data_IF_342919323755
#
_entry.id   IF_342919323755
#
_cell.length_a   1.000
_cell.length_b   1.000
_cell.length_c   1.000
_cell.angle_alpha   90.00
_cell.angle_beta   90.00
_cell.angle_gamma   90.00
#
_symmetry.space_group_name_H-M   'P 1'
#
loop_
_entity.id
_entity.type
_entity.pdbx_description
1 polymer ?
#
# COMPACT_ATOMS: atom_id res chain seq x y z
N UNK A 1 2.17 6.79 80.66
CA UNK A 1 1.58 7.12 79.43
C UNK A 1 0.30 6.59 79.66
N UNK A 2 0.59 4.89 79.27
CA UNK A 2 -0.18 3.81 79.09
C UNK A 2 -1.14 3.64 80.31
N UNK A 3 -0.78 4.04 81.83
CA UNK A 3 -1.95 3.66 82.54
C UNK A 3 -2.95 4.65 83.07
N UNK A 4 -3.09 5.93 81.90
CA UNK A 4 -4.08 7.30 81.92
C UNK A 4 -5.07 6.47 81.48
N UNK A 5 -4.90 6.14 80.21
CA UNK A 5 -5.86 5.29 79.04
C UNK A 5 -6.70 4.39 79.65
N UNK A 6 -6.45 3.27 80.65
CA UNK A 6 -7.33 2.61 81.32
C UNK A 6 -8.47 3.22 82.40
N UNK A 7 -8.00 3.69 83.22
CA UNK A 7 -9.31 4.48 84.10
C UNK A 7 -10.32 4.92 83.56
N UNK A 8 -10.44 5.97 81.91
CA UNK A 8 -11.47 6.65 81.42
C UNK A 8 -12.02 5.47 80.40
N UNK A 9 -11.44 4.45 80.46
CA UNK A 9 -12.05 3.21 79.42
C UNK A 9 -13.19 2.56 80.73
N UNK A 10 -12.61 2.35 81.49
CA UNK A 10 -13.16 1.63 82.75
C UNK A 10 -14.15 2.76 83.80
N UNK A 11 -14.28 3.95 83.20
CA UNK A 11 -14.92 4.57 83.90
C UNK A 11 -16.36 5.07 82.95
N UNK A 12 -16.29 4.87 81.78
CA UNK A 12 -17.12 4.58 80.32
C UNK A 12 -18.11 3.19 80.67
N UNK A 13 -17.43 2.25 80.83
CA UNK A 13 -17.77 0.74 80.60
C UNK A 13 -18.41 0.88 81.79
N UNK A 14 -18.74 1.54 83.11
CA UNK A 14 -19.17 1.42 84.42
C UNK A 14 -18.61 0.91 85.40
N UNK A 15 -17.55 0.26 84.65
CA UNK A 15 -16.48 -0.61 86.03
C UNK A 15 -15.93 0.23 87.41
N UNK A 16 -15.69 1.53 87.20
CA UNK A 16 -15.70 2.28 88.19
C UNK A 16 -16.47 3.66 88.49
N UNK A 17 -16.49 3.50 89.69
CA UNK A 17 -17.78 5.24 90.03
C UNK A 17 -17.26 6.36 90.20
N UNK A 18 -18.32 7.41 90.13
CA UNK A 18 -17.22 8.54 89.95
C UNK A 18 -16.31 9.45 90.57
N UNK A 19 -16.55 8.54 91.80
CA UNK A 19 -15.52 8.97 93.40
C UNK A 19 -14.38 8.21 93.00
N UNK A 20 -14.51 7.05 92.35
CA UNK A 20 -12.93 6.72 92.33
C UNK A 20 -12.35 6.77 91.46
N UNK A 21 -13.08 7.91 89.64
CA UNK A 21 -12.58 8.78 88.86
C UNK A 21 -11.87 10.15 89.41
N UNK A 22 -12.58 10.37 90.24
CA UNK A 22 -12.05 11.81 90.96
C UNK A 22 -11.10 11.75 91.79
N UNK A 23 -10.82 10.46 92.52
CA UNK A 23 -9.32 10.21 93.23
C UNK A 23 -8.44 9.94 92.39
N UNK A 24 -8.64 9.73 91.41
CA UNK A 24 -7.49 8.97 90.19
C UNK A 24 -7.11 9.80 89.29
N UNK A 25 -8.18 11.01 88.84
CA UNK A 25 -7.34 12.00 87.98
C UNK A 25 -7.35 13.52 88.52
N UNK A 26 -7.89 14.18 89.55
CA UNK A 26 -8.22 14.84 90.25
C UNK A 26 -10.17 15.60 89.78
N UNK A 27 -9.82 16.48 90.51
CA UNK A 27 -11.38 17.57 90.37
C UNK A 27 -11.63 18.18 89.09
N UNK A 28 -10.15 18.99 88.41
CA UNK A 28 -10.15 19.50 87.13
C UNK A 28 -10.60 18.76 85.83
N UNK A 29 -10.21 17.82 85.85
CA UNK A 29 -10.01 16.95 84.81
C UNK A 29 -11.34 15.72 85.17
N UNK A 30 -11.44 15.83 85.77
CA UNK A 30 -12.93 14.80 86.07
C UNK A 30 -14.23 15.83 85.63
N UNK A 31 -14.43 17.14 85.70
CA UNK A 31 -15.74 17.93 85.31
C UNK A 31 -14.92 18.01 83.51
N UNK A 32 -13.80 18.15 83.00
CA UNK A 32 -13.63 17.83 81.75
C UNK A 32 -14.18 16.76 81.28
N UNK A 33 -13.82 15.63 81.67
CA UNK A 33 -14.42 14.01 81.36
C UNK A 33 -15.94 14.14 81.21
N UNK A 34 -16.88 14.72 82.33
CA UNK A 34 -17.99 15.23 82.65
C UNK A 34 -18.58 16.04 81.86
N UNK A 35 -17.95 16.98 81.18
CA UNK A 35 -18.58 17.54 79.94
C UNK A 35 -19.06 17.41 78.76
N UNK A 36 -17.62 16.59 78.18
CA UNK A 36 -17.47 15.58 77.39
C UNK A 36 -18.69 14.38 77.25
N UNK A 37 -18.76 13.63 78.17
CA UNK A 37 -19.55 13.02 78.57
C UNK A 37 -21.02 13.33 78.29
N UNK A 38 -21.22 14.01 79.04
CA UNK A 38 -22.89 15.04 79.03
C UNK A 38 -23.27 15.51 77.47
N UNK A 39 -21.88 15.96 77.04
CA UNK A 39 -22.32 16.35 75.37
C UNK A 39 -22.69 15.35 74.42
N UNK A 40 -21.76 14.28 74.36
CA UNK A 40 -21.88 12.86 74.05
C UNK A 40 -23.25 11.95 74.09
N UNK A 41 -24.07 12.37 75.56
CA UNK A 41 -25.04 11.72 75.74
C UNK A 41 -26.47 12.56 75.10
N UNK A 42 -26.11 13.74 74.63
CA UNK A 42 -26.78 14.70 74.08
C UNK A 42 -27.43 14.64 72.26
N UNK A 43 -26.35 13.40 72.25
CA UNK A 43 -26.07 13.16 70.74
C UNK A 43 -27.24 11.99 70.79
N UNK A 44 -28.52 12.16 70.55
CA UNK A 44 -29.15 11.26 70.27
C UNK A 44 -28.93 10.71 68.73
N UNK A 45 -28.41 9.43 68.16
CA UNK A 45 -28.16 8.80 67.39
C UNK A 45 -29.36 8.94 66.26
N UNK A 46 -29.30 9.24 65.03
CA UNK A 46 -30.83 9.11 64.40
C UNK A 46 -31.04 7.39 64.51
N UNK A 47 -32.32 6.96 64.60
CA UNK A 47 -32.87 6.05 64.30
C UNK A 47 -32.60 5.40 63.50
N UNK A 48 -31.87 4.14 63.30
CA UNK A 48 -31.31 3.98 61.84
C UNK A 48 -32.70 2.93 61.38
N UNK A 49 -33.75 3.50 60.48
CA UNK A 49 -35.03 3.15 59.99
C UNK A 49 -33.91 2.15 59.02
N UNK A 50 -33.72 1.32 58.73
CA UNK A 50 -33.33 -0.11 57.74
C UNK A 50 -34.36 -0.08 56.27
N UNK A 51 -34.38 1.21 55.76
CA UNK A 51 -34.99 0.97 54.55
C UNK A 51 -34.61 0.27 53.69
N UNK A 52 -34.86 -1.21 53.66
CA UNK A 52 -34.73 -2.09 52.88
C UNK A 52 -34.98 -2.05 50.98
N UNK A 53 -35.97 -0.99 51.10
CA UNK A 53 -36.41 -0.63 50.01
C UNK A 53 -35.23 -0.37 48.74
N UNK A 54 -34.22 -0.34 48.99
CA UNK A 54 -33.14 -0.59 48.38
C UNK A 54 -32.32 -1.50 47.81
N UNK A 55 -32.67 -2.36 48.35
CA UNK A 55 -32.28 -3.48 48.38
C UNK A 55 -33.63 -4.36 46.97
N UNK A 56 -34.56 -3.91 46.93
CA UNK A 56 -35.68 -4.52 46.09
C UNK A 56 -35.28 -3.10 44.24
N UNK A 57 -34.25 -3.11 44.09
CA UNK A 57 -34.31 -2.29 42.91
C UNK A 57 -34.35 -3.59 41.98
N UNK A 58 -35.42 -3.59 41.00
CA UNK A 58 -35.42 -4.45 39.84
C UNK A 58 -34.44 -4.47 39.47
N UNK A 59 -33.44 -5.58 38.83
CA UNK A 59 -32.05 -6.12 38.62
C UNK A 59 -32.52 -5.13 37.12
N UNK A 60 -31.43 -4.06 36.75
CA UNK A 60 -31.72 -3.85 35.56
C UNK A 60 -31.30 -4.79 34.66
N UNK A 61 -32.05 -5.48 33.88
CA UNK A 61 -31.92 -6.83 32.78
C UNK A 61 -30.36 -6.06 32.16
N UNK A 62 -29.14 -7.20 32.46
CA UNK A 62 -27.98 -6.89 32.43
C UNK A 62 -27.93 -7.23 31.00
N UNK A 63 -28.44 -6.71 29.92
CA UNK A 63 -27.92 -6.75 28.62
C UNK A 63 -26.78 -7.50 28.08
N UNK A 64 -26.60 -8.25 28.16
CA UNK A 64 -24.81 -9.24 27.86
C UNK A 64 -24.53 -8.61 27.06
N UNK A 65 -23.18 -7.45 27.35
CA UNK A 65 -22.16 -6.80 26.79
C UNK A 65 -21.70 -7.59 25.96
N UNK A 66 -21.44 -8.74 25.99
CA UNK A 66 -21.37 -9.80 24.85
C UNK A 66 -21.82 -9.77 23.72
N UNK A 67 -23.10 -9.94 23.51
CA UNK A 67 -24.12 -9.20 22.56
C UNK A 67 -23.85 -8.36 21.61
N UNK A 68 -23.50 -6.74 21.96
CA UNK A 68 -23.36 -5.95 21.40
C UNK A 68 -21.70 -6.28 20.85
N UNK A 69 -20.61 -6.64 21.44
CA UNK A 69 -19.52 -7.17 20.94
C UNK A 69 -19.54 -7.76 20.10
N UNK A 70 -20.61 -8.28 19.86
CA UNK A 70 -20.62 -9.66 18.88
C UNK A 70 -21.61 -8.90 17.38
N UNK A 71 -22.25 -7.92 17.28
CA UNK A 71 -22.91 -7.22 16.39
C UNK A 71 -22.08 -6.27 15.34
N UNK A 72 -21.25 -5.77 17.05
CA UNK A 72 -20.11 -4.48 16.21
C UNK A 72 -18.67 -5.04 15.88
N UNK A 73 -18.61 -6.67 16.09
CA UNK A 73 -17.38 -7.16 15.55
C UNK A 73 -17.92 -7.69 14.31
N UNK A 74 -19.02 -7.79 14.00
CA UNK A 74 -19.31 -8.95 12.67
C UNK A 74 -20.18 -7.13 11.80
N UNK A 75 -20.63 -6.02 12.24
CA UNK A 75 -20.34 -4.91 11.47
C UNK A 75 -19.00 -4.50 10.71
N UNK A 76 -18.12 -4.47 11.89
CA UNK A 76 -16.93 -4.13 11.43
C UNK A 76 -15.88 -4.97 9.94
N UNK A 77 -16.41 -6.47 10.88
CA UNK A 77 -15.90 -7.41 9.96
C UNK A 77 -16.88 -7.06 7.83
N UNK A 78 -18.16 -6.94 8.16
CA UNK A 78 -18.51 -6.73 6.53
C UNK A 78 -18.06 -5.81 6.50
N UNK A 79 -17.70 -4.03 6.98
CA UNK A 79 -17.17 -3.11 6.49
C UNK A 79 -16.10 -3.32 6.00
N UNK A 80 -15.26 -4.37 6.33
CA UNK A 80 -13.80 -4.57 6.34
C UNK A 80 -13.56 -5.26 5.15
N UNK A 81 -14.81 -6.34 4.96
CA UNK A 81 -14.92 -6.89 3.72
C UNK A 81 -15.36 -6.08 2.26
N UNK A 82 -16.51 -5.38 2.57
CA UNK A 82 -17.05 -4.42 1.64
C UNK A 82 -15.77 -3.38 1.49
N UNK A 83 -14.61 -2.84 2.63
CA UNK A 83 -13.89 -2.50 2.14
C UNK A 83 -12.72 -2.96 0.95
N UNK A 84 -12.45 -4.09 1.61
CA UNK A 84 -11.40 -5.34 0.78
C UNK A 84 -12.06 -4.94 -0.44
N UNK A 85 -13.07 -5.82 -0.78
CA UNK A 85 -14.06 -6.12 -2.10
C UNK A 85 -14.00 -4.82 -2.80
N UNK A 86 -14.15 -3.54 -2.36
CA UNK A 86 -14.04 -2.35 -2.81
C UNK A 86 -12.55 -1.61 -3.43
N UNK A 87 -12.00 -2.07 -2.65
CA UNK A 87 -10.41 -1.74 -3.21
C UNK A 87 -9.93 -2.34 -4.59
N UNK A 88 -10.11 -4.04 -3.96
CA UNK A 88 -9.79 -5.33 -5.15
C UNK A 88 -10.83 -4.18 -6.41
N UNK A 89 -11.83 -4.40 -6.32
CA UNK A 89 -12.81 -3.93 -7.98
C UNK A 89 -12.33 -2.39 -8.33
N UNK A 90 -11.44 -1.65 -7.59
CA UNK A 90 -11.17 -0.86 -8.24
C UNK A 90 -10.00 -0.01 -9.16
N UNK A 91 -9.25 -1.46 -9.36
CA UNK A 91 -7.93 -1.60 -10.57
C UNK A 91 -8.43 -2.10 -11.64
N UNK A 92 -8.22 -1.11 -12.82
CA UNK A 92 -8.62 -1.17 -13.72
C UNK A 92 -7.81 -1.83 -15.29
N UNK A 93 -7.47 -2.79 -15.53
CA UNK A 93 -6.55 -3.98 -16.44
C UNK A 93 -6.85 -3.08 -17.54
N UNK A 94 -5.78 -2.86 -18.34
CA UNK A 94 -5.83 -2.63 -19.87
C UNK A 94 -4.56 -3.06 -20.50
N UNK A 95 -5.14 -4.35 -21.29
CA UNK A 95 -4.46 -5.13 -22.21
C UNK A 95 -4.39 -4.86 -23.56
N UNK A 96 -3.12 -4.53 -24.11
CA UNK A 96 -3.18 -4.57 -25.32
C UNK A 96 -3.65 -5.53 -25.98
N UNK A 97 -4.18 -5.55 -27.82
CA UNK A 97 -4.90 -7.02 -28.48
C UNK A 97 -3.63 -7.37 -29.44
N UNK A 98 -3.43 -8.26 -29.69
CA UNK A 98 -2.23 -9.25 -30.45
C UNK A 98 -2.76 -8.21 -31.90
N UNK A 99 -1.35 -7.66 -32.89
CA UNK A 99 -1.01 -7.23 -33.87
C UNK A 99 -1.20 -5.67 -33.68
N UNK A 100 -2.15 -4.95 -32.60
CA UNK A 100 -2.57 -3.66 -33.04
C UNK A 100 -2.05 -2.81 -31.77
N UNK A 101 -1.66 -1.70 -31.72
CA UNK A 101 -1.28 -0.59 -30.83
C UNK A 101 -2.82 -0.21 -30.00
N UNK A 102 -2.70 -0.12 -29.28
CA UNK A 102 -4.04 0.51 -28.34
C UNK A 102 -3.48 1.36 -27.73
N UNK A 103 -4.59 2.40 -27.76
CA UNK A 103 -4.63 3.78 -27.43
C UNK A 103 -5.58 4.06 -25.99
N UNK A 104 -5.03 4.27 -25.34
CA UNK A 104 -6.31 4.59 -24.35
C UNK A 104 -5.77 5.93 -23.39
N UNK A 105 -7.00 6.51 -23.05
CA UNK A 105 -6.96 8.16 -22.42
C UNK A 105 -6.95 7.93 -20.71
N UNK A 106 -6.19 8.64 -20.07
CA UNK A 106 -6.18 7.81 -18.54
C UNK A 106 -7.32 9.31 -18.05
N UNK A 107 -7.59 8.65 -16.79
CA UNK A 107 -8.53 9.94 -16.02
C UNK A 107 -8.18 11.36 -15.91
N UNK A 108 -6.79 11.51 -16.34
CA UNK A 108 -6.04 12.85 -16.02
C UNK A 108 -5.93 13.24 -17.37
N UNK A 109 -6.44 12.95 -18.32
CA UNK A 109 -6.73 13.35 -19.66
C UNK A 109 -5.01 13.25 -20.55
N UNK A 110 -4.34 12.17 -19.96
CA UNK A 110 -2.82 11.26 -20.20
C UNK A 110 -3.44 10.89 -21.10
N UNK A 111 -2.64 10.50 -22.33
CA UNK A 111 -2.49 9.11 -23.42
C UNK A 111 -1.31 8.24 -22.84
N UNK A 112 -1.92 7.06 -22.83
CA UNK A 112 -1.16 6.25 -22.90
C UNK A 112 -1.51 5.10 -24.58
N UNK A 113 -0.19 5.26 -25.00
CA UNK A 113 -0.44 4.17 -26.19
C UNK A 113 0.23 2.96 -25.77
N UNK A 114 -0.47 1.66 -26.16
CA UNK A 114 0.60 0.14 -25.41
C UNK A 114 0.67 -0.71 -27.06
N UNK A 115 2.06 -1.39 -26.88
CA UNK A 115 2.87 -1.95 -27.94
C UNK A 115 1.27 -3.34 -27.35
N UNK A 116 1.17 -4.00 -28.51
CA UNK A 116 0.33 -5.41 -28.54
C UNK A 116 1.14 -6.26 -27.35
N UNK A 117 0.29 -7.07 -27.13
CA UNK A 117 0.92 -8.47 -25.87
C UNK A 117 1.43 -7.32 -24.22
N UNK A 118 0.83 -5.77 -24.42
CA UNK A 118 1.66 -4.70 -23.17
C UNK A 118 0.50 -5.09 -21.83
N UNK A 119 0.74 -5.02 -20.61
CA UNK A 119 -0.72 -4.66 -19.86
C UNK A 119 -0.26 -3.45 -19.24
N UNK A 120 -1.26 -2.66 -18.81
CA UNK A 120 -1.05 -1.45 -17.83
C UNK A 120 -2.63 -1.45 -16.72
N UNK A 121 -1.95 -1.38 -15.74
CA UNK A 121 -3.35 -1.35 -14.49
C UNK A 121 -2.91 0.43 -13.69
N UNK A 122 -4.29 1.04 -13.21
CA UNK A 122 -4.40 1.88 -12.85
C UNK A 122 -5.32 1.60 -11.74
N UNK A 123 -5.38 2.00 -10.46
CA UNK A 123 -6.61 2.47 -9.39
C UNK A 123 -7.21 3.93 -9.84
N UNK A 124 -8.86 3.24 -10.53
CA UNK A 124 -9.62 4.31 -10.93
C UNK A 124 -9.61 5.69 -10.28
N UNK A 125 -9.78 5.08 -9.16
CA UNK A 125 -10.85 6.06 -7.82
C UNK A 125 -9.68 6.72 -7.23
N UNK A 126 -8.22 6.09 -6.79
CA UNK A 126 -7.21 7.07 -6.23
C UNK A 126 -6.30 7.79 -7.44
N UNK A 127 -6.58 7.80 -8.72
CA UNK A 127 -5.93 8.65 -10.25
C UNK A 127 -5.87 10.01 -9.64
N UNK A 128 -7.17 10.47 -8.98
CA UNK A 128 -7.41 11.96 -8.82
C UNK A 128 -6.04 12.49 -8.38
N UNK A 129 -5.56 11.49 -7.42
CA UNK A 129 -4.63 12.11 -6.12
C UNK A 129 -3.32 11.69 -6.28
N UNK A 130 -2.86 10.01 -6.98
CA UNK A 130 -1.87 9.35 -6.99
C UNK A 130 -2.42 9.08 -8.21
N UNK A 131 -1.33 9.72 -9.29
CA UNK A 131 -1.32 8.92 -10.90
C UNK A 131 -0.18 8.35 -11.14
N UNK A 132 -0.46 7.03 -10.57
CA UNK A 132 0.16 5.54 -10.54
C UNK A 132 -0.19 4.73 -11.68
N UNK A 133 0.16 4.09 -12.45
CA UNK A 133 0.17 3.45 -13.36
C UNK A 133 0.98 1.99 -13.17
N UNK A 134 1.22 0.53 -13.11
CA UNK A 134 1.46 -0.12 -13.21
C UNK A 134 1.33 -0.91 -15.00
N UNK A 135 3.01 -1.09 -15.50
CA UNK A 135 3.17 -1.17 -16.78
C UNK A 135 3.89 -2.32 -16.92
N UNK A 136 3.17 -3.79 -17.54
CA UNK A 136 4.35 -4.47 -18.03
C UNK A 136 4.23 -4.28 -20.02
N UNK A 137 5.37 -4.55 -20.63
CA UNK A 137 5.15 -4.83 -21.98
C UNK A 137 5.72 -3.11 -22.32
N UNK A 138 5.53 -2.78 -23.55
CA UNK A 138 6.03 -1.39 -23.59
C UNK A 138 4.87 -0.15 -24.14
N UNK A 139 5.06 0.89 -23.41
CA UNK A 139 4.32 1.86 -23.97
C UNK A 139 4.78 3.30 -24.26
N UNK A 140 3.87 4.10 -24.97
CA UNK A 140 4.08 5.47 -25.08
C UNK A 140 3.29 6.10 -24.29
N UNK A 141 3.94 7.19 -23.32
CA UNK A 141 3.11 8.19 -22.51
C UNK A 141 3.26 9.80 -23.16
N UNK A 142 2.14 10.06 -23.50
CA UNK A 142 1.67 11.44 -23.50
C UNK A 142 0.94 12.29 -22.21
N UNK A 143 2.18 12.70 -21.15
CA UNK A 143 0.97 12.80 -19.99
C UNK A 143 0.85 14.14 -19.58
N UNK A 144 -0.54 14.61 -19.62
CA UNK A 144 -0.93 16.01 -19.16
C UNK A 144 -0.05 16.77 -17.63
N UNK A 145 0.22 17.99 -18.33
CA UNK A 145 0.84 18.64 -17.51
C UNK A 145 0.22 18.69 -16.17
N UNK A 146 0.94 18.34 -14.60
CA UNK A 146 0.06 18.42 -13.28
C UNK A 146 0.71 17.80 -12.63
N UNK A 147 0.53 17.69 -11.12
CA UNK A 147 1.07 16.06 -10.13
C UNK A 147 1.80 15.17 -10.80
N UNK A 148 2.86 14.81 -10.09
CA UNK A 148 3.94 13.81 -10.21
C UNK A 148 2.70 12.35 -10.33
N UNK A 149 3.28 11.78 -12.01
CA UNK A 149 2.44 11.04 -13.18
C UNK A 149 3.72 9.73 -12.51
N UNK A 150 3.36 8.39 -12.23
CA UNK A 150 4.28 7.28 -11.99
C UNK A 150 3.56 6.35 -12.85
N UNK A 151 5.09 5.56 -13.44
CA UNK A 151 4.76 3.98 -14.20
C UNK A 151 6.10 3.69 -13.32
N UNK A 152 5.34 2.59 -12.49
CA UNK A 152 5.59 1.60 -11.94
C UNK A 152 6.12 0.06 -12.84
N UNK A 153 7.48 -0.33 -12.85
CA UNK A 153 7.54 -1.96 -13.29
C UNK A 153 8.16 -2.87 -12.13
N UNK A 154 8.15 -4.09 -12.72
CA UNK A 154 9.46 -4.74 -11.73
C UNK A 154 10.80 -4.28 -11.99
N UNK A 155 11.01 -3.92 -13.16
CA UNK A 155 12.41 -3.52 -12.81
C UNK A 155 12.97 -1.89 -12.37
N UNK A 156 11.69 -0.74 -12.83
CA UNK A 156 12.11 0.43 -12.34
C UNK A 156 10.86 1.32 -11.92
N UNK A 157 11.28 2.68 -11.74
CA UNK A 157 9.71 3.60 -11.11
C UNK A 157 10.48 4.56 -12.17
N UNK A 158 9.66 5.30 -13.05
CA UNK A 158 9.45 6.28 -13.41
C UNK A 158 8.84 7.42 -13.27
N UNK A 159 9.00 8.81 -12.54
CA UNK A 159 8.43 9.75 -13.01
C UNK A 159 8.42 10.87 -13.83
N UNK A 160 7.23 11.66 -13.77
CA UNK A 160 7.17 12.97 -14.59
C UNK A 160 6.04 13.76 -14.05
N UNK A 161 6.04 15.26 -14.53
CA UNK A 161 5.29 15.68 -14.56
C UNK A 161 4.18 16.58 -15.72
N UNK A 162 5.16 16.42 -17.01
CA UNK A 162 3.83 16.49 -17.81
C UNK A 162 5.21 16.58 -19.15
N UNK A 163 4.75 15.14 -19.83
CA UNK A 163 6.66 14.64 -20.29
C UNK A 163 5.90 13.84 -21.67
N UNK A 164 6.43 14.02 -22.69
CA UNK A 164 6.54 12.28 -23.47
C UNK A 164 7.08 11.72 -23.35
N UNK A 165 7.45 10.46 -23.43
CA UNK A 165 8.44 9.34 -23.18
C UNK A 165 7.67 7.81 -23.45
N UNK A 166 8.66 7.06 -23.45
CA UNK A 166 8.43 5.83 -23.90
C UNK A 166 9.07 4.73 -22.53
N UNK A 167 8.39 3.94 -22.25
CA UNK A 167 8.91 2.92 -21.01
C UNK A 167 8.85 1.28 -22.02
N UNK A 168 9.74 0.71 -21.54
CA UNK A 168 9.80 -0.89 -22.23
C UNK A 168 10.08 -1.52 -21.04
N UNK A 169 9.29 -2.40 -20.31
CA UNK A 169 9.13 -3.47 -19.40
C UNK A 169 9.19 -5.32 -19.81
N UNK A 170 9.69 -5.74 -20.46
CA UNK A 170 9.59 -6.77 -20.65
C UNK A 170 11.04 -7.63 -19.52
N UNK A 171 10.27 -8.84 -19.53
CA UNK A 171 11.33 -10.03 -18.05
C UNK A 171 11.97 -8.96 -17.37
N UNK A 172 13.54 -8.91 -17.63
CA UNK A 172 14.21 -8.62 -16.48
C UNK A 172 14.98 -7.18 -17.49
N UNK A 173 14.06 -6.68 -18.41
CA UNK A 173 14.94 -5.57 -18.91
C UNK A 173 14.04 -4.14 -18.63
N UNK A 174 14.42 -3.02 -18.60
CA UNK A 174 14.00 -1.66 -18.45
C UNK A 174 14.38 -0.93 -19.30
N UNK A 175 14.04 -0.07 -19.52
CA UNK A 175 14.37 0.89 -20.45
C UNK A 175 13.21 2.03 -21.35
N UNK A 176 14.03 3.26 -20.46
CA UNK A 176 12.63 4.44 -20.32
C UNK A 176 13.60 5.57 -21.43
N UNK A 177 13.08 6.17 -22.27
CA UNK A 177 13.32 7.35 -23.63
C UNK A 177 12.18 8.33 -23.04
N UNK A 178 12.85 9.60 -23.46
CA UNK A 178 12.60 10.61 -23.43
C UNK A 178 12.02 11.40 -24.03
N UNK A 179 11.61 11.97 -25.25
CA UNK A 179 11.13 12.58 -26.02
C UNK A 179 11.06 14.40 -26.07
N UNK A 180 10.11 14.82 -25.18
CA UNK A 180 9.34 16.14 -24.61
C UNK A 180 9.61 16.10 -22.78
N UNK A 181 10.14 17.15 -22.47
CA UNK A 181 10.05 17.49 -21.05
C UNK A 181 11.07 17.09 -20.26
N UNK A 182 11.10 16.15 -19.14
CA UNK A 182 11.93 15.74 -18.00
C UNK A 182 11.36 14.49 -17.65
N UNK A 183 11.83 13.61 -17.80
CA UNK A 183 11.65 12.09 -16.95
C UNK A 183 12.78 11.85 -15.60
N UNK A 184 12.11 11.93 -14.68
CA UNK A 184 13.21 10.81 -13.33
C UNK A 184 12.77 9.53 -13.47
N UNK A 185 13.87 8.33 -13.51
CA UNK A 185 14.08 7.39 -13.76
C UNK A 185 14.59 6.61 -12.36
N UNK A 186 14.24 5.82 -11.78
CA UNK A 186 14.88 4.96 -10.54
C UNK A 186 14.83 3.62 -10.87
N UNK A 187 16.03 2.70 -11.22
CA UNK A 187 16.78 1.30 -11.21
C UNK A 187 17.53 1.60 -10.09
N UNK A 188 17.08 -0.05 -9.43
CA UNK A 188 17.03 0.01 -8.18
C UNK A 188 17.72 0.84 -7.14
N UNK A 189 18.78 1.33 -6.66
CA UNK A 189 19.26 2.26 -5.93
C UNK A 189 19.26 3.92 -6.74
N UNK A 190 19.73 3.54 -7.97
CA UNK A 190 20.24 5.08 -8.86
C UNK A 190 19.09 5.50 -9.69
N UNK A 191 19.56 6.89 -9.57
CA UNK A 191 18.35 7.87 -9.86
C UNK A 191 18.73 8.63 -10.92
N UNK A 192 18.04 8.68 -12.26
CA UNK A 192 18.44 9.24 -13.30
C UNK A 192 18.07 10.01 -13.92
N UNK A 193 17.61 11.54 -14.47
CA UNK A 193 17.30 12.52 -14.99
C UNK A 193 17.57 12.83 -16.23
N UNK A 194 16.35 12.21 -17.08
CA UNK A 194 16.49 12.56 -18.74
C UNK A 194 16.12 13.36 -19.13
N UNK A 195 16.42 14.61 -19.90
CA UNK A 195 16.22 15.53 -20.89
C UNK A 195 15.29 14.88 -22.13
N UNK A 196 15.11 15.85 -23.22
CA UNK A 196 14.58 15.27 -24.72
C UNK A 196 15.79 14.68 -25.21
N UNK A 197 15.50 13.95 -26.01
CA UNK A 197 16.05 12.62 -26.67
C UNK A 197 17.13 12.05 -25.94
N UNK A 198 17.22 11.72 -24.67
CA UNK A 198 17.91 10.52 -23.75
C UNK A 198 17.28 9.60 -22.96
N UNK A 199 17.80 8.71 -23.15
CA UNK A 199 17.74 7.12 -22.73
C UNK A 199 18.54 6.08 -21.57
N UNK A 200 17.55 5.74 -20.74
CA UNK A 200 18.48 4.79 -19.71
C UNK A 200 17.88 3.55 -20.14
N UNK A 201 18.49 2.70 -19.60
CA UNK A 201 18.44 1.15 -19.19
C UNK A 201 19.09 0.78 -18.30
N UNK A 202 18.77 -0.43 -17.80
CA UNK A 202 19.08 -1.57 -16.83
C UNK A 202 20.06 -2.00 -16.65
N UNK A 203 20.51 -2.35 -17.49
CA UNK A 203 21.69 -3.00 -18.39
C UNK A 203 23.10 -2.35 -18.24
N UNK A 204 22.79 -0.83 -18.83
CA UNK A 204 24.19 -0.46 -18.94
C UNK A 204 24.38 1.10 -17.46
N UNK A 205 23.01 1.25 -17.08
CA UNK A 205 22.72 2.12 -16.29
C UNK A 205 23.59 3.42 -16.77
N UNK A 206 23.50 3.66 -17.73
CA UNK A 206 23.86 5.08 -18.45
C UNK A 206 23.18 6.22 -18.97
N UNK A 207 23.54 7.30 -18.94
CA UNK A 207 21.99 8.07 -19.70
C UNK A 207 22.98 8.51 -20.97
N UNK A 208 22.47 8.14 -22.01
CA UNK A 208 22.68 8.56 -23.51
C UNK A 208 21.91 9.13 -24.50
N UNK A 209 22.14 9.13 -25.70
CA UNK A 209 21.34 9.87 -26.38
C UNK A 209 21.04 9.29 -27.64
N UNK A 210 19.35 9.40 -27.96
CA UNK A 210 19.45 8.72 -29.18
C UNK A 210 18.76 9.76 -30.44
N UNK A 211 18.51 9.35 -31.78
CA UNK A 211 18.63 10.28 -33.00
C UNK A 211 17.23 9.36 -33.58
N UNK A 212 16.25 10.48 -34.16
CA UNK A 212 14.62 10.14 -34.29
C UNK A 212 13.86 10.99 -33.67
N UNK A 213 12.65 10.99 -34.31
CA UNK A 213 11.68 11.32 -33.20
C UNK A 213 10.27 10.18 -33.53
N UNK A 214 10.89 9.43 -33.42
CA UNK A 214 9.87 8.33 -33.99
C UNK A 214 9.19 7.89 -32.26
N UNK A 215 7.82 7.93 -31.74
CA UNK A 215 7.58 7.97 -30.76
C UNK A 215 6.60 6.99 -30.82
N UNK A 216 6.76 6.29 -31.25
CA UNK A 216 5.75 4.87 -31.40
C UNK A 216 6.24 4.03 -29.86
N UNK A 217 5.18 3.33 -30.01
CA UNK A 217 5.25 2.21 -29.16
C UNK A 217 5.98 1.06 -29.58
N UNK A 218 5.86 1.11 -30.74
CA UNK A 218 6.35 -0.18 -31.49
C UNK A 218 7.96 -0.10 -32.12
N UNK A 219 8.51 1.13 -32.09
CA UNK A 219 10.02 1.30 -32.10
C UNK A 219 10.68 1.05 -31.13
N UNK A 220 12.23 0.08 -31.31
CA UNK A 220 13.10 -0.28 -30.55
C UNK A 220 14.62 0.63 -30.45
N UNK A 221 15.31 1.22 -29.64
CA UNK A 221 16.29 1.65 -29.83
C UNK A 221 17.43 1.16 -28.75
N UNK A 222 18.53 0.65 -28.94
CA UNK A 222 19.43 -0.08 -28.79
C UNK A 222 18.84 -1.55 -27.95
N UNK A 223 17.98 -2.40 -28.12
CA UNK A 223 17.34 -2.71 -27.10
C UNK A 223 17.93 -4.40 -27.34
N UNK A 224 18.23 -5.48 -26.55
CA UNK A 224 18.81 -6.55 -26.41
C UNK A 224 17.50 -7.42 -27.77
N UNK A 225 18.20 -8.10 -28.61
CA UNK A 225 17.36 -8.92 -29.49
C UNK A 225 16.68 -9.76 -28.82
N UNK A 226 16.88 -10.47 -27.55
CA UNK A 226 16.07 -11.31 -26.72
C UNK A 226 15.52 -10.77 -26.23
N UNK A 227 15.01 -9.28 -25.71
CA UNK A 227 13.95 -8.85 -25.24
C UNK A 227 13.05 -8.32 -26.66
N UNK A 228 13.08 -8.27 -27.70
CA UNK A 228 12.47 -8.11 -28.94
C UNK A 228 11.88 -9.30 -29.38
N UNK A 229 12.67 -10.24 -29.60
CA UNK A 229 11.54 -11.60 -29.25
C UNK A 229 10.71 -11.98 -28.14
N UNK A 230 11.01 -11.97 -27.56
CA UNK A 230 10.20 -12.00 -25.76
C UNK A 230 8.99 -10.89 -26.10
N UNK A 231 8.52 -9.70 -26.93
CA UNK A 231 7.68 -9.12 -27.19
C UNK A 231 7.04 -9.83 -28.29
N UNK A 232 8.14 -10.50 -29.56
CA UNK A 232 6.97 -11.10 -30.21
C UNK A 232 6.25 -12.56 -29.67
N UNK A 233 7.01 -13.39 -28.55
CA UNK A 233 6.28 -14.21 -27.94
C UNK A 233 5.02 -13.58 -27.16
N UNK A 234 5.11 -12.59 -26.78
CA UNK A 234 4.28 -12.30 -26.03
C UNK A 234 2.84 -11.94 -27.12
N UNK A 235 3.25 -11.44 -27.84
CA UNK A 235 1.86 -11.15 -29.03
C UNK A 235 1.46 -11.85 -29.84
N UNK A 236 2.37 -13.19 -30.34
CA UNK A 236 1.46 -14.11 -30.72
C UNK A 236 1.12 -15.42 -29.82
N UNK A 237 2.10 -15.41 -28.66
CA UNK A 237 1.55 -16.52 -27.95
C UNK A 237 2.67 -17.68 -28.27
N UNK A 238 4.16 -17.41 -28.73
CA UNK A 238 4.93 -18.52 -29.60
C UNK A 238 5.97 -19.02 -28.42
N UNK A 239 6.83 -19.45 -28.58
CA UNK A 239 7.82 -19.94 -27.61
C UNK A 239 9.03 -19.72 -28.83
N UNK A 240 10.33 -18.77 -28.39
CA UNK A 240 11.57 -18.82 -29.51
C UNK A 240 12.45 -19.08 -28.88
N UNK A 241 13.11 -20.15 -29.68
CA UNK A 241 14.23 -21.16 -28.56
C UNK A 241 15.57 -20.25 -29.25
N UNK A 242 16.27 -19.53 -28.19
CA UNK A 242 17.09 -18.12 -28.12
C UNK A 242 18.54 -18.56 -28.12
N UNK A 243 18.75 -19.91 -28.38
CA UNK A 243 20.06 -20.62 -28.01
C UNK A 243 21.00 -20.35 -29.08
N UNK A 244 20.89 -19.59 -30.24
CA UNK A 244 21.96 -18.92 -30.93
C UNK A 244 21.91 -17.30 -31.02
N UNK A 245 21.08 -16.79 -29.92
CA UNK A 245 21.53 -15.35 -29.98
C UNK A 245 22.52 -14.95 -28.74
N UNK A 246 22.83 -13.90 -29.35
CA UNK A 246 24.03 -13.20 -28.33
C UNK A 246 24.07 -12.16 -27.83
N UNK A 247 24.54 -12.16 -26.38
CA UNK A 247 23.85 -11.03 -25.20
C UNK A 247 24.18 -9.26 -26.02
N UNK A 248 25.13 -9.41 -27.07
CA UNK A 248 25.72 -8.28 -27.20
C UNK A 248 24.93 -7.72 -28.25
N UNK A 249 23.84 -8.79 -28.95
CA UNK A 249 23.39 -8.02 -30.34
C UNK A 249 22.08 -6.93 -29.42
N UNK A 250 21.92 -5.69 -30.37
CA UNK A 250 21.17 -5.20 -30.17
C UNK A 250 20.64 -4.78 -31.36
N UNK A 251 19.46 -4.38 -30.59
CA UNK A 251 18.02 -3.80 -32.52
C UNK A 251 17.80 -2.27 -31.92
N UNK A 252 18.09 -1.75 -32.85
CA UNK A 252 16.94 -0.81 -33.73
C UNK A 252 16.09 -0.67 -34.34
N UNK A 253 14.74 0.01 -34.77
CA UNK A 253 14.50 -0.04 -36.17
C UNK A 253 13.04 -0.29 -35.19
N UNK A 254 11.88 -0.31 -36.15
CA UNK A 254 10.48 -0.56 -35.76
C UNK A 254 10.15 -2.08 -35.98
N UNK A 255 8.97 -2.46 -35.83
CA UNK A 255 8.33 -3.90 -35.89
C UNK A 255 7.12 -3.98 -36.51
N UNK A 256 6.66 -4.45 -37.39
CA UNK A 256 5.50 -4.60 -37.55
C UNK A 256 4.54 -5.76 -37.09
N UNK A 257 3.64 -5.67 -36.13
CA UNK A 257 3.43 -6.38 -35.11
C UNK A 257 1.78 -6.99 -35.77
N UNK A 258 1.34 -6.91 -37.10
CA UNK A 258 0.44 -7.27 -37.84
C UNK A 258 0.73 -8.45 -38.29
N UNK A 259 1.97 -8.67 -39.10
CA UNK A 259 1.99 -10.16 -39.58
C UNK A 259 3.67 -10.53 -39.10
N UNK A 260 3.01 -11.72 -38.25
CA UNK A 260 4.33 -12.83 -38.15
C UNK A 260 5.60 -12.93 -38.24
N UNK A 261 5.47 -13.32 -40.00
CA UNK A 261 6.54 -13.25 -40.94
C UNK A 261 7.18 -12.11 -40.91
N UNK A 262 6.16 -11.12 -40.69
CA UNK A 262 7.11 -9.47 -41.39
C UNK A 262 8.20 -9.11 -40.09
N UNK A 263 7.54 -8.97 -38.92
CA UNK A 263 7.89 -9.47 -37.57
C UNK A 263 9.12 -10.00 -37.27
N UNK A 264 8.92 -11.24 -37.99
CA UNK A 264 10.41 -11.80 -37.13
C UNK A 264 11.53 -11.67 -38.15
N UNK A 265 11.27 -11.47 -39.58
CA UNK A 265 12.13 -11.39 -40.65
C UNK A 265 12.72 -9.58 -40.14
N UNK A 266 11.96 -8.86 -40.24
CA UNK A 266 12.72 -7.80 -39.26
C UNK A 266 13.35 -7.68 -38.15
N UNK A 267 12.94 -8.43 -37.38
CA UNK A 267 14.07 -8.38 -36.43
C UNK A 267 15.55 -9.55 -36.64
N UNK A 268 14.72 -10.68 -37.27
CA UNK A 268 16.23 -11.44 -37.82
C UNK A 268 17.23 -11.16 -38.16
N UNK A 269 17.08 -10.20 -39.78
CA UNK A 269 17.39 -10.39 -41.13
C UNK A 269 19.10 -9.62 -40.39
N UNK A 270 18.90 -8.44 -40.03
CA UNK A 270 20.29 -7.47 -39.42
C UNK A 270 21.03 -8.37 -38.86
N UNK A 271 21.09 -9.23 -38.60
CA UNK A 271 21.72 -10.33 -37.26
C UNK A 271 22.02 -12.17 -38.49
N UNK A 272 21.56 -12.21 -39.89
CA UNK A 272 21.54 -13.16 -40.29
C UNK A 272 21.07 -14.40 -39.83
N UNK A 273 19.91 -14.27 -39.35
CA UNK A 273 19.29 -15.36 -38.66
C UNK A 273 18.07 -15.40 -39.71
N UNK A 274 17.97 -16.77 -39.43
CA UNK A 274 16.29 -17.50 -40.28
C UNK A 274 15.61 -18.05 -38.89
N UNK A 275 14.39 -18.34 -39.29
CA UNK A 275 13.63 -19.15 -38.50
C UNK A 275 13.13 -20.51 -39.15
N UNK A 276 12.74 -21.30 -38.31
CA UNK A 276 11.65 -22.22 -38.88
C UNK A 276 10.73 -23.08 -38.13
N UNK A 277 9.48 -22.97 -38.08
CA UNK A 277 8.29 -23.69 -37.07
C UNK A 277 8.62 -25.09 -36.74
N UNK A 278 8.88 -25.91 -35.63
CA UNK A 278 8.53 -26.74 -35.39
C UNK A 278 7.34 -27.27 -34.95
N UNK A 279 6.96 -26.66 -34.04
CA UNK A 279 5.36 -26.47 -33.93
C UNK A 279 4.31 -25.60 -34.60
N UNK A 280 3.16 -25.10 -33.86
CA UNK A 280 2.22 -24.47 -34.22
C UNK A 280 2.43 -23.24 -33.39
N UNK A 281 3.48 -23.24 -32.16
CA UNK A 281 3.50 -21.72 -31.33
C UNK A 281 5.44 -22.05 -30.87
N UNK A 282 6.28 -23.15 -31.96
CA UNK A 282 7.59 -23.37 -31.41
C UNK A 282 8.50 -22.67 -32.62
N UNK A 283 9.35 -22.12 -32.16
CA UNK A 283 10.27 -21.87 -33.48
C UNK A 283 11.93 -21.89 -32.69
N UNK A 284 12.10 -21.95 -33.76
CA UNK A 284 14.04 -22.34 -34.04
C UNK A 284 14.53 -21.36 -34.88
N UNK A 285 15.32 -20.84 -34.48
CA UNK A 285 16.49 -20.00 -35.13
C UNK A 285 17.72 -20.81 -35.61
N UNK A 286 17.93 -20.00 -36.64
CA UNK A 286 19.48 -20.50 -36.91
C UNK A 286 20.15 -19.57 -37.60
N UNK A 287 21.53 -20.17 -37.95
CA UNK A 287 22.04 -19.04 -38.97
C UNK A 287 21.97 -19.17 -40.09
N UNK A 288 21.84 -17.94 -40.97
CA UNK A 288 21.85 -17.81 -42.60
C UNK A 288 22.79 -19.02 -42.82
N UNK A 289 22.88 -19.45 -44.31
CA UNK A 289 24.38 -20.36 -45.21
C UNK A 289 25.03 -19.28 -45.42
#
# INVERSE_FOLDING_TARGET
MEEQETYLSDWLDGSINDQALKALVGEAEFREYQSITDELNRWIAPEFKEDLTFLNKPKKKEIPVRSLWVRWSVAASLLLAIGLFVFQGFSKQVIATTGEELVYILPDNSTARLSPGSELSFSRWGFAWKRNISLKGQAFFKVAKGAVFTVESDQGLTQVLGTEFTVHSRGNYYQVRCFEGSVEVKIDQNRYVLAPYQWVDNLNQAVERFEGEENSPLSYWNVPLSVVLADIEAVYGLDIEQTVIQPSWKFTGRLDHENLNQALNQALWPFNLEYTFVSKRQILLRPTQ
#
